data_IF_421737260230
#
_entry.id   IF_421737260230
#
_cell.length_a   1.000
_cell.length_b   1.000
_cell.length_c   1.000
_cell.angle_alpha   90.00
_cell.angle_beta   90.00
_cell.angle_gamma   90.00
#
_symmetry.space_group_name_H-M   'P 1'
#
loop_
_entity.id
_entity.type
_entity.pdbx_description
1 polymer ?
#
# COMPACT_ATOMS: atom_id res chain seq x y z
N UNK A 1 -11.03 9.47 -9.24
CA UNK A 1 -10.03 10.23 -8.27
C UNK A 1 -10.76 11.17 -7.71
N UNK A 2 -11.14 11.79 -6.67
CA UNK A 2 -11.53 12.90 -5.53
C UNK A 2 -10.70 14.22 -5.56
N UNK A 3 -11.07 15.18 -5.60
CA UNK A 3 -10.07 16.76 -5.63
C UNK A 3 -11.17 17.90 -5.33
N UNK A 4 -11.03 18.86 -4.83
CA UNK A 4 -11.48 19.64 -4.10
C UNK A 4 -10.82 21.28 -4.89
N UNK A 5 -11.30 22.63 -5.72
CA UNK A 5 -11.17 23.31 -6.23
C UNK A 5 -11.27 24.56 -6.16
N UNK A 6 -11.03 25.92 -6.10
CA UNK A 6 -11.37 26.95 -5.78
C UNK A 6 -11.82 27.74 -7.06
N UNK A 7 -12.68 28.17 -7.85
CA UNK A 7 -12.54 28.76 -8.70
C UNK A 7 -12.92 28.19 -10.34
N UNK A 8 -13.21 28.25 -11.61
CA UNK A 8 -13.77 27.88 -12.59
C UNK A 8 -12.42 27.10 -13.48
N UNK A 9 -13.07 25.90 -13.34
CA UNK A 9 -12.16 24.84 -14.21
C UNK A 9 -12.15 24.95 -15.47
N UNK A 10 -10.81 25.18 -15.93
CA UNK A 10 -10.92 24.41 -17.21
C UNK A 10 -10.21 23.89 -18.16
N UNK A 11 -9.38 22.89 -17.49
CA UNK A 11 -8.57 21.29 -17.68
C UNK A 11 -7.70 21.26 -16.54
N UNK A 12 -8.06 19.77 -16.16
CA UNK A 12 -7.24 18.73 -15.52
C UNK A 12 -6.42 17.85 -15.94
N UNK A 13 -5.37 17.77 -15.77
CA UNK A 13 -3.92 16.92 -16.43
C UNK A 13 -3.98 15.75 -15.45
N UNK A 14 -4.21 14.45 -15.83
CA UNK A 14 -3.42 13.27 -15.02
C UNK A 14 -2.44 12.38 -16.08
N UNK A 15 -1.73 12.16 -15.16
CA UNK A 15 -0.02 11.28 -15.56
C UNK A 15 -0.16 10.23 -14.53
N UNK A 16 0.44 9.06 -14.90
CA UNK A 16 1.62 8.13 -14.31
C UNK A 16 2.55 8.85 -13.81
N UNK A 17 2.83 8.50 -12.32
CA UNK A 17 4.53 9.20 -12.21
C UNK A 17 4.62 7.78 -11.59
N UNK A 18 6.84 7.11 -11.61
CA UNK A 18 7.15 6.29 -10.43
C UNK A 18 7.30 6.83 -9.25
N UNK A 19 7.37 5.98 -8.33
CA UNK A 19 7.57 6.68 -7.08
C UNK A 19 9.15 6.77 -6.65
N UNK A 20 10.31 5.31 -7.29
CA UNK A 20 11.56 5.44 -7.37
C UNK A 20 12.17 6.34 -8.00
N UNK A 21 11.79 6.52 -9.37
CA UNK A 21 12.28 7.29 -10.59
C UNK A 21 11.94 8.65 -10.95
N UNK A 22 10.62 9.46 -10.21
CA UNK A 22 9.98 10.57 -10.31
C UNK A 22 9.98 10.59 -12.06
N UNK A 23 9.55 9.81 -12.56
CA UNK A 23 9.75 9.74 -14.04
C UNK A 23 8.24 9.20 -14.64
N UNK A 24 7.45 10.37 -15.67
CA UNK A 24 6.20 9.90 -15.71
C UNK A 24 5.83 9.25 -16.83
N UNK A 25 4.88 7.98 -16.93
CA UNK A 25 4.54 7.77 -18.20
C UNK A 25 3.71 8.25 -18.84
N UNK A 26 4.59 8.42 -20.30
CA UNK A 26 3.54 9.31 -21.06
C UNK A 26 2.64 8.68 -22.50
N UNK A 27 2.48 7.14 -21.63
CA UNK A 27 1.52 6.60 -22.23
C UNK A 27 0.19 6.59 -21.75
N UNK A 28 0.34 6.72 -20.10
CA UNK A 28 -1.30 6.90 -19.01
C UNK A 28 -1.24 8.67 -19.10
N UNK A 29 -1.75 9.30 -19.62
CA UNK A 29 -2.12 11.04 -20.05
C UNK A 29 -3.36 11.06 -20.30
N UNK A 30 -4.11 12.17 -19.21
CA UNK A 30 -5.25 12.39 -19.87
C UNK A 30 -5.48 13.60 -19.87
N UNK A 31 -6.17 14.72 -20.20
CA UNK A 31 -6.82 16.04 -20.06
C UNK A 31 -8.06 15.61 -19.81
N UNK A 32 -8.32 15.97 -19.24
CA UNK A 32 -10.06 16.54 -18.59
C UNK A 32 -11.00 17.91 -18.69
N UNK A 33 -11.80 18.46 -19.48
CA UNK A 33 -12.52 19.23 -19.63
C UNK A 33 -13.17 19.17 -18.41
N UNK A 34 -13.89 20.73 -18.34
CA UNK A 34 -14.77 20.16 -16.99
C UNK A 34 -16.06 19.87 -17.21
N UNK A 35 -16.30 20.24 -18.64
CA UNK A 35 -17.32 19.11 -18.69
C UNK A 35 -17.26 17.64 -18.55
N UNK A 36 -16.43 16.94 -18.91
CA UNK A 36 -16.12 15.51 -18.49
C UNK A 36 -15.82 15.18 -17.14
N UNK A 37 -15.87 16.11 -16.30
CA UNK A 37 -15.86 15.77 -14.78
C UNK A 37 -17.15 16.09 -13.88
N UNK A 38 -17.66 14.41 -13.44
CA UNK A 38 -18.46 14.65 -12.55
C UNK A 38 -18.45 15.91 -11.41
N UNK A 39 -19.29 16.48 -10.93
CA UNK A 39 -19.14 17.34 -10.01
C UNK A 39 -20.23 16.44 -8.81
N UNK A 40 -19.45 16.26 -7.99
CA UNK A 40 -20.02 15.65 -6.47
C UNK A 40 -20.72 16.42 -5.52
N UNK A 41 -20.19 18.03 -5.50
CA UNK A 41 -20.49 19.12 -4.75
C UNK A 41 -20.31 20.32 -4.79
N UNK A 42 -20.33 21.33 -4.64
CA UNK A 42 -20.22 23.16 -5.18
C UNK A 42 -18.86 23.36 -5.47
N UNK A 43 -17.68 22.57 -4.58
CA UNK A 43 -16.16 22.39 -5.01
C UNK A 43 -15.63 21.24 -5.24
N UNK A 44 -16.13 20.25 -5.44
CA UNK A 44 -15.68 18.64 -5.46
C UNK A 44 -16.02 18.06 -6.82
N UNK A 45 -14.82 17.85 -7.19
CA UNK A 45 -15.34 17.29 -8.93
C UNK A 45 -14.32 15.35 -8.80
N UNK A 46 -15.45 14.83 -9.62
CA UNK A 46 -14.39 13.41 -9.83
C UNK A 46 -14.05 13.07 -11.67
N UNK A 47 -13.17 12.25 -12.23
CA UNK A 47 -12.97 11.77 -12.67
C UNK A 47 -12.26 10.68 -13.08
N UNK A 48 -12.83 9.74 -13.62
CA UNK A 48 -12.51 8.48 -13.92
C UNK A 48 -11.41 8.13 -15.06
N UNK A 49 -10.22 8.31 -14.29
CA UNK A 49 -8.80 7.94 -15.13
C UNK A 49 -8.71 6.46 -15.43
N UNK A 50 -8.70 5.97 -16.85
CA UNK A 50 -8.93 4.57 -16.82
C UNK A 50 -7.41 4.15 -17.58
N UNK A 51 -6.63 3.61 -16.60
CA UNK A 51 -5.30 3.34 -17.05
C UNK A 51 -5.33 1.78 -17.18
N UNK A 52 -5.75 1.42 -18.39
CA UNK A 52 -6.44 -0.19 -19.07
C UNK A 52 -5.19 -0.56 -20.01
N UNK A 53 -4.04 -1.18 -19.55
CA UNK A 53 -2.79 -1.70 -20.57
C UNK A 53 -3.40 -2.80 -21.56
N UNK A 54 -4.70 -3.31 -21.63
CA UNK A 54 -5.05 -3.81 -22.54
C UNK A 54 -5.72 -3.25 -23.75
N UNK A 55 -6.05 -2.53 -24.20
CA UNK A 55 -6.78 -1.41 -25.06
C UNK A 55 -5.15 -0.86 -25.86
N UNK A 56 -4.32 -1.25 -25.93
CA UNK A 56 -2.52 -0.49 -26.08
C UNK A 56 -2.52 1.03 -25.75
N UNK A 57 -0.87 1.00 -25.46
CA UNK A 57 0.77 0.39 -26.08
C UNK A 57 1.09 -0.53 -24.45
N UNK A 58 2.08 -1.26 -25.50
CA UNK A 58 2.06 -2.75 -24.39
C UNK A 58 3.27 -1.92 -23.49
N UNK A 59 3.56 -2.21 -22.29
CA UNK A 59 4.46 -3.43 -21.51
C UNK A 59 3.30 -4.33 -21.02
N UNK A 60 3.75 -5.87 -21.33
CA UNK A 60 3.40 -6.79 -20.42
C UNK A 60 3.87 -6.76 -19.08
N UNK A 61 3.12 -6.60 -17.89
CA UNK A 61 3.64 -6.69 -16.53
C UNK A 61 3.03 -7.93 -15.65
N UNK A 62 2.22 -9.09 -16.22
CA UNK A 62 1.58 -9.92 -15.33
C UNK A 62 2.61 -11.09 -16.30
N UNK A 63 3.37 -11.58 -15.43
CA UNK A 63 3.53 -13.56 -15.44
C UNK A 63 2.60 -13.48 -14.47
N UNK A 64 1.48 -14.23 -15.10
CA UNK A 64 0.27 -15.20 -14.41
C UNK A 64 1.16 -16.02 -13.66
N UNK A 65 1.82 -15.75 -12.25
CA UNK A 65 1.64 -16.77 -11.45
C UNK A 65 1.20 -17.69 -11.32
N UNK A 66 0.31 -18.65 -11.41
CA UNK A 66 -0.31 -19.52 -10.32
C UNK A 66 0.88 -20.17 -9.83
N UNK A 67 1.24 -20.07 -8.89
CA UNK A 67 1.45 -20.61 -7.53
C UNK A 67 0.40 -22.45 -7.51
N UNK A 68 1.84 -22.96 -7.78
CA UNK A 68 0.69 -24.80 -7.57
C UNK A 68 0.75 -24.78 -6.12
N UNK A 69 -0.38 -24.98 -5.39
CA UNK A 69 -0.93 -24.59 -4.14
C UNK A 69 0.27 -25.31 -3.11
N UNK A 70 1.04 -24.43 -2.50
CA UNK A 70 1.68 -24.81 -1.30
C UNK A 70 1.24 -25.29 -0.23
N UNK A 71 2.39 -26.23 0.40
CA UNK A 71 1.65 -26.86 1.41
C UNK A 71 2.15 -26.04 2.29
N UNK A 72 1.45 -25.69 3.45
CA UNK A 72 1.85 -25.08 4.59
C UNK A 72 3.02 -25.29 5.66
N UNK A 73 4.34 -24.54 5.59
CA UNK A 73 5.42 -25.17 5.87
C UNK A 73 5.51 -24.95 7.76
N UNK A 74 5.75 -26.10 8.03
CA UNK A 74 6.15 -26.00 10.00
C UNK A 74 7.64 -25.91 9.70
N UNK A 75 7.84 -24.82 10.44
CA UNK A 75 9.42 -24.10 10.81
C UNK A 75 9.83 -24.38 12.09
N UNK A 76 11.28 -24.57 12.18
CA UNK A 76 11.81 -24.19 13.61
C UNK A 76 12.45 -23.46 13.13
N UNK A 77 12.22 -22.18 14.19
CA UNK A 77 13.28 -21.49 14.64
C UNK A 77 14.03 -21.24 15.95
N UNK A 78 15.36 -20.76 15.14
CA UNK A 78 16.54 -21.25 16.15
C UNK A 78 17.56 -19.60 16.06
N UNK A 79 18.25 -19.42 17.26
CA UNK A 79 18.93 -18.05 17.39
C UNK A 79 18.12 -16.82 17.50
N UNK A 80 17.50 -16.82 18.67
CA UNK A 80 16.86 -15.49 18.71
C UNK A 80 17.87 -14.42 19.10
N UNK A 81 17.32 -13.36 17.85
CA UNK A 81 18.26 -11.98 17.43
C UNK A 81 17.21 -10.57 18.10
N UNK A 82 16.14 -10.69 18.72
CA UNK A 82 15.69 -10.02 19.10
C UNK A 82 14.02 -10.51 19.68
N UNK A 83 13.23 -8.97 20.30
CA UNK A 83 11.37 -9.36 20.32
C UNK A 83 11.49 -7.71 19.98
N UNK A 84 10.18 -7.70 19.10
CA UNK A 84 9.17 -6.80 19.04
C UNK A 84 7.92 -6.47 20.46
N UNK A 85 7.58 -5.20 20.40
CA UNK A 85 6.86 -5.13 21.86
C UNK A 85 5.87 -3.87 20.91
N UNK A 86 4.27 -4.11 21.83
CA UNK A 86 3.60 -3.16 20.91
C UNK A 86 4.54 -1.84 22.14
N UNK A 87 4.47 -0.72 20.92
CA UNK A 87 4.49 1.22 22.14
C UNK A 87 3.26 1.57 21.61
N UNK A 88 2.50 2.93 22.28
CA UNK A 88 1.46 3.55 21.94
C UNK A 88 2.27 5.04 22.85
N UNK A 89 2.04 5.83 21.74
CA UNK A 89 2.02 6.94 21.60
C UNK A 89 0.27 7.91 21.72
N UNK A 90 -0.42 8.30 22.75
CA UNK A 90 -1.09 9.06 22.48
C UNK A 90 -1.50 10.70 22.36
N UNK A 91 -1.81 11.30 21.54
CA UNK A 91 -1.59 13.05 21.55
C UNK A 91 -3.08 13.09 21.40
N UNK A 92 -3.20 13.94 22.28
CA UNK A 92 -4.63 14.82 22.86
C UNK A 92 -4.86 16.33 22.12
N UNK A 93 -3.92 16.43 21.59
CA UNK A 93 -3.92 17.87 20.89
C UNK A 93 -3.21 19.25 21.51
N UNK A 94 -2.78 19.15 22.89
CA UNK A 94 -2.36 19.47 23.62
C UNK A 94 -1.29 18.80 24.52
N UNK A 95 -1.37 17.60 24.34
CA UNK A 95 0.04 17.11 24.82
C UNK A 95 0.06 15.71 24.11
N UNK A 96 1.19 14.88 24.28
CA UNK A 96 1.61 13.61 24.03
C UNK A 96 2.12 12.96 25.22
N UNK A 97 1.49 11.59 25.05
CA UNK A 97 1.77 10.89 26.05
C UNK A 97 2.64 9.42 25.28
N UNK A 98 3.72 9.35 25.77
CA UNK A 98 3.93 7.98 25.16
C UNK A 98 4.08 6.79 26.62
N UNK A 99 3.59 5.44 26.56
CA UNK A 99 2.95 4.25 26.96
C UNK A 99 4.04 3.09 26.31
N UNK A 100 5.51 3.54 26.74
CA UNK A 100 6.56 2.27 26.51
C UNK A 100 6.55 1.36 27.63
N UNK A 101 5.47 1.45 28.64
CA UNK A 101 5.30 0.41 29.54
C UNK A 101 6.59 1.22 30.39
N UNK A 102 7.26 1.83 30.70
CA UNK A 102 8.09 2.30 32.08
C UNK A 102 9.78 0.94 31.51
N UNK A 103 10.01 0.70 30.59
CA UNK A 103 10.63 -0.34 29.83
C UNK A 103 10.04 -1.93 30.20
N UNK A 104 8.93 -1.88 30.07
CA UNK A 104 8.23 -3.22 30.47
C UNK A 104 7.30 -3.12 28.94
N UNK A 105 7.18 -3.72 28.27
CA UNK A 105 6.88 -4.17 27.47
C UNK A 105 5.13 -3.96 27.41
N UNK A 106 4.00 -3.21 26.64
CA UNK A 106 2.59 -2.99 26.65
C UNK A 106 2.41 -4.68 25.91
N UNK A 107 2.33 -5.60 26.79
CA UNK A 107 2.01 -7.23 26.58
C UNK A 107 2.83 -8.43 26.05
N UNK A 108 2.59 -9.22 25.15
CA UNK A 108 3.76 -10.19 24.61
C UNK A 108 4.65 -9.70 24.02
N UNK A 109 5.56 -9.73 24.38
CA UNK A 109 6.56 -9.84 23.94
C UNK A 109 6.82 -11.03 22.55
N UNK A 110 7.12 -10.52 21.30
CA UNK A 110 6.75 -11.39 20.12
C UNK A 110 8.86 -11.70 19.53
N UNK A 111 9.16 -12.64 20.18
CA UNK A 111 10.75 -12.91 19.91
C UNK A 111 10.95 -13.20 18.14
N UNK A 112 11.98 -12.53 17.52
CA UNK A 112 12.49 -12.70 16.37
C UNK A 112 13.64 -13.49 16.60
N UNK A 113 13.48 -14.61 15.42
CA UNK A 113 14.87 -15.53 15.50
C UNK A 113 15.68 -15.27 13.77
N UNK A 114 17.03 -15.03 14.05
CA UNK A 114 17.59 -15.08 12.21
C UNK A 114 17.38 -16.12 11.74
N UNK A 115 17.79 -17.27 11.94
CA UNK A 115 17.80 -18.86 11.41
C UNK A 115 15.56 -19.20 11.76
N UNK A 116 15.52 -19.79 10.84
CA UNK A 116 13.94 -20.34 10.20
C UNK A 116 14.85 -21.50 9.17
N UNK A 117 14.36 -22.89 9.89
CA UNK A 117 14.70 -24.12 9.61
C UNK A 117 13.55 -24.83 8.98
N UNK A 118 12.80 -24.89 8.26
CA UNK A 118 11.61 -25.61 7.58
C UNK A 118 12.07 -27.91 7.85
N UNK A 119 10.76 -27.47 8.75
CA UNK A 119 11.01 -28.80 9.50
C UNK A 119 9.32 -30.02 8.67
N UNK A 120 9.06 -29.17 7.99
CA UNK A 120 8.05 -30.48 7.22
C UNK A 120 6.76 -29.63 6.51
N UNK A 121 6.18 -30.14 5.79
CA UNK A 121 4.93 -29.55 5.33
C UNK A 121 3.56 -29.90 5.91
N UNK A 122 2.90 -29.39 5.82
CA UNK A 122 1.28 -29.68 6.96
C UNK A 122 0.57 -30.13 5.14
N UNK A 123 -0.56 -31.11 5.98
CA UNK A 123 -1.66 -31.26 4.49
C UNK A 123 -2.31 -30.24 4.10
N UNK A 124 -2.45 -28.56 4.55
CA UNK A 124 -3.17 -27.45 3.96
C UNK A 124 -1.99 -27.27 2.99
N UNK A 125 -3.12 -26.42 1.83
CA UNK A 125 -2.81 -25.85 0.84
C UNK A 125 -3.20 -24.39 0.66
N UNK A 126 -2.29 -23.34 0.53
CA UNK A 126 -2.33 -21.84 0.84
C UNK A 126 -2.57 -21.67 -0.62
#
# INVERSE_FOLDING_TARGET
>A
MRFVLSGGISTVDVQLKGVNTSQYDNNFKATFKNEELEKIDTNTYRALFNANSTTGPLLPQSIIVRPAPVKVKTVTASNQVGEFYAALTVNTGTASYSFDGNGRPLGYRVPVYSNCTVTGETGENV
#
